data_IF_875870585602
#
_entry.id   IF_875870585602
#
_cell.length_a   1.000
_cell.length_b   1.000
_cell.length_c   1.000
_cell.angle_alpha   90.00
_cell.angle_beta   90.00
_cell.angle_gamma   90.00
#
_symmetry.space_group_name_H-M   'P 1'
#
loop_
_entity.id
_entity.type
_entity.pdbx_description
1 polymer ?
#
# COMPACT_ATOMS: atom_id res chain seq x y z
N UNK A 1 30.12 -4.91 0.14
CA UNK A 1 28.70 -4.26 0.67
C UNK A 1 29.33 -2.62 0.53
N UNK A 2 28.51 -2.09 0.04
CA UNK A 2 28.97 -0.39 -0.30
C UNK A 2 27.96 0.31 0.45
N UNK A 3 28.20 1.03 1.58
CA UNK A 3 27.98 1.52 2.22
C UNK A 3 26.25 2.29 1.39
N UNK A 4 24.93 2.28 2.26
CA UNK A 4 23.83 3.14 1.66
C UNK A 4 23.75 4.12 2.78
N UNK A 5 24.15 5.02 2.63
CA UNK A 5 23.42 6.37 3.28
C UNK A 5 22.02 6.98 2.01
N UNK A 6 20.87 7.02 2.61
CA UNK A 6 19.94 7.21 1.94
C UNK A 6 18.70 6.25 1.69
N UNK A 7 17.50 6.44 1.20
CA UNK A 7 16.58 5.47 1.19
C UNK A 7 16.85 4.75 -0.30
N UNK A 8 17.34 3.37 -0.15
CA UNK A 8 17.61 2.44 -1.09
C UNK A 8 16.51 2.15 -1.85
N UNK A 9 15.79 2.98 -3.07
CA UNK A 9 14.45 2.74 -4.08
C UNK A 9 14.94 1.00 -4.41
N UNK A 10 13.66 0.71 -4.83
CA UNK A 10 13.44 -0.65 -5.69
C UNK A 10 12.29 -0.68 -6.30
N UNK A 11 12.33 -0.26 -7.41
CA UNK A 11 10.82 -0.31 -7.96
C UNK A 11 10.59 -1.82 -8.56
N UNK A 12 9.90 -2.48 -8.74
CA UNK A 12 9.13 -3.40 -9.18
C UNK A 12 9.97 -4.72 -8.51
N UNK A 13 10.89 -4.46 -7.28
CA UNK A 13 11.89 -5.10 -6.74
C UNK A 13 13.28 -5.10 -7.76
N UNK A 14 13.18 -4.76 -8.90
CA UNK A 14 13.90 -5.04 -9.96
C UNK A 14 14.75 -4.34 -10.50
N UNK A 15 15.11 -3.04 -9.34
CA UNK A 15 15.77 -2.17 -9.96
C UNK A 15 17.45 -2.30 -10.07
N UNK A 16 18.16 -3.54 -10.01
CA UNK A 16 19.37 -3.77 -10.35
C UNK A 16 19.51 -4.70 -11.62
N UNK A 17 18.01 -4.75 -11.83
CA UNK A 17 18.02 -5.80 -13.24
C UNK A 17 16.78 -5.13 -14.59
N UNK A 18 16.73 -3.75 -13.84
CA UNK A 18 16.35 -3.20 -15.00
C UNK A 18 17.41 -2.78 -16.52
N UNK A 19 16.59 -3.49 -17.66
CA UNK A 19 17.50 -2.77 -18.99
C UNK A 19 17.18 -1.87 -19.55
N UNK A 20 18.16 -0.83 -19.49
CA UNK A 20 18.23 0.81 -20.08
C UNK A 20 17.58 1.59 -18.73
N UNK A 21 16.83 2.62 -19.01
CA UNK A 21 16.32 3.92 -18.24
C UNK A 21 14.97 3.40 -17.40
N UNK A 22 15.01 3.34 -16.10
CA UNK A 22 13.71 3.80 -15.85
C UNK A 22 12.46 4.17 -16.05
N UNK A 23 12.65 5.16 -16.28
CA UNK A 23 11.52 5.59 -17.33
C UNK A 23 10.95 5.03 -18.65
N UNK A 24 11.64 4.24 -19.25
CA UNK A 24 11.46 3.44 -19.85
C UNK A 24 10.17 2.10 -19.44
N UNK A 25 10.99 1.61 -18.85
CA UNK A 25 11.00 0.50 -17.76
C UNK A 25 9.51 1.09 -17.04
N UNK A 26 9.24 1.68 -16.67
CA UNK A 26 7.63 2.18 -16.14
C UNK A 26 6.64 2.60 -17.11
N UNK A 27 7.73 3.27 -18.10
CA UNK A 27 6.07 3.58 -19.31
C UNK A 27 5.47 2.08 -19.79
N UNK A 28 6.39 1.53 -19.90
CA UNK A 28 6.20 0.08 -20.89
C UNK A 28 5.04 -0.63 -19.23
N UNK A 29 5.33 -0.90 -18.15
CA UNK A 29 4.80 -1.26 -17.16
C UNK A 29 3.66 -0.58 -16.96
N UNK A 30 3.17 0.70 -17.16
CA UNK A 30 1.74 1.77 -17.04
C UNK A 30 0.97 1.04 -18.88
N UNK A 31 1.91 0.88 -20.20
CA UNK A 31 1.04 0.39 -21.19
C UNK A 31 0.43 -0.77 -20.59
N UNK A 32 1.20 -1.91 -20.34
CA UNK A 32 0.70 -3.03 -20.19
C UNK A 32 -0.44 -3.37 -19.29
N UNK A 33 -0.13 -2.71 -17.72
CA UNK A 33 -0.97 -2.94 -17.01
C UNK A 33 -2.51 -1.96 -17.19
N UNK A 34 -2.40 -1.08 -17.83
CA UNK A 34 -3.21 -0.19 -17.80
C UNK A 34 -3.97 -0.32 -19.43
N UNK A 35 -3.59 -1.81 -20.01
CA UNK A 35 -3.92 -2.15 -21.75
C UNK A 35 -5.55 -2.22 -21.97
N UNK A 36 -6.81 -1.44 -22.25
CA UNK A 36 -7.66 -2.36 -22.60
C UNK A 36 -8.01 -3.62 -22.93
N UNK A 37 -6.80 -3.92 -23.36
CA UNK A 37 -7.10 -5.36 -23.95
C UNK A 37 -6.80 -6.42 -23.08
N UNK A 38 -6.37 -6.58 -22.07
CA UNK A 38 -6.66 -6.99 -20.88
C UNK A 38 -7.98 -7.33 -20.02
N UNK A 39 -9.12 -8.21 -20.46
CA UNK A 39 -10.70 -8.18 -19.96
C UNK A 39 -10.67 -7.90 -18.91
N UNK A 40 -11.55 -7.63 -17.89
CA UNK A 40 -11.75 -6.57 -16.43
C UNK A 40 -11.84 -8.60 -16.01
N UNK A 41 -12.07 -9.44 -16.55
CA UNK A 41 -12.43 -10.76 -15.64
C UNK A 41 -10.56 -11.06 -15.14
N UNK A 42 -9.66 -10.80 -16.27
CA UNK A 42 -8.39 -11.09 -16.55
C UNK A 42 -7.07 -10.26 -15.91
N UNK A 43 -7.64 -8.71 -15.17
CA UNK A 43 -6.89 -7.90 -14.69
C UNK A 43 -6.44 -8.30 -13.51
N UNK A 44 -4.91 -8.48 -12.85
CA UNK A 44 -4.61 -8.80 -11.82
C UNK A 44 -5.11 -7.69 -11.24
N UNK A 45 -4.56 -8.16 -9.97
CA UNK A 45 -4.80 -7.04 -8.63
C UNK A 45 -3.39 -7.21 -8.04
N UNK A 46 -3.14 -5.67 -7.91
CA UNK A 46 -1.27 -5.10 -7.21
C UNK A 46 -1.82 -4.91 -6.14
N UNK A 47 -1.14 -5.47 -5.64
CA UNK A 47 -1.16 -5.56 -3.87
C UNK A 47 0.41 -4.94 -3.27
N UNK A 48 0.28 -4.06 -2.27
CA UNK A 48 1.54 -3.98 -1.33
C UNK A 48 1.20 -4.22 -0.12
N UNK A 49 1.94 -5.05 0.37
CA UNK A 49 2.32 -5.51 1.64
C UNK A 49 3.01 -5.55 2.62
N UNK A 50 2.71 -5.08 3.71
CA UNK A 50 3.70 -4.81 4.57
C UNK A 50 3.98 -5.55 6.22
N UNK A 51 4.77 -6.83 5.94
CA UNK A 51 4.93 -7.40 7.47
C UNK A 51 5.68 -7.34 8.41
N UNK A 52 6.31 -6.04 8.20
CA UNK A 52 7.38 -5.62 8.78
C UNK A 52 6.98 -4.41 9.96
N UNK A 53 5.68 -3.95 10.14
CA UNK A 53 5.16 -2.83 10.60
C UNK A 53 5.28 -3.70 12.40
N UNK A 54 5.79 -1.96 13.27
CA UNK A 54 6.07 -2.55 14.09
C UNK A 54 5.05 -1.87 15.51
N UNK A 55 5.29 -1.95 17.16
CA UNK A 55 4.11 -1.18 17.46
C UNK A 55 4.73 0.10 17.49
N UNK A 56 6.23 0.15 17.78
CA UNK A 56 6.77 1.46 18.09
C UNK A 56 6.38 2.02 16.59
N UNK A 57 6.31 1.91 15.46
CA UNK A 57 5.85 2.57 14.04
C UNK A 57 4.06 2.92 14.09
N UNK A 58 3.64 2.59 15.32
CA UNK A 58 2.00 2.86 15.97
C UNK A 58 2.30 3.11 17.16
N UNK A 59 2.87 4.30 17.38
CA UNK A 59 2.91 4.95 18.98
C UNK A 59 3.02 4.08 19.99
N UNK A 60 3.25 3.05 19.48
CA UNK A 60 4.04 1.85 21.25
C UNK A 60 5.58 2.02 21.32
N UNK A 61 5.71 1.24 22.48
CA UNK A 61 7.53 1.54 22.63
C UNK A 61 7.81 0.22 22.07
N UNK A 62 7.48 -0.46 21.81
CA UNK A 62 8.31 -2.04 21.53
C UNK A 62 8.72 -2.07 19.92
N UNK A 63 9.92 -2.46 19.51
CA UNK A 63 10.44 -3.04 18.15
C UNK A 63 9.30 -4.07 17.61
N UNK A 64 8.56 -4.70 18.37
CA UNK A 64 8.30 -6.02 18.31
C UNK A 64 7.28 -5.75 16.35
N UNK A 65 7.02 -6.69 16.13
CA UNK A 65 6.15 -6.71 14.87
C UNK A 65 5.00 -6.71 15.07
N UNK A 66 3.77 -6.46 14.26
CA UNK A 66 2.30 -6.40 15.07
C UNK A 66 2.15 -7.48 14.20
N UNK A 67 2.50 -8.27 12.88
CA UNK A 67 2.14 -9.06 12.53
C UNK A 67 3.84 -10.54 12.84
N UNK A 68 2.49 -11.88 12.57
CA UNK A 68 3.45 -13.03 12.76
C UNK A 68 3.52 -13.94 11.21
N UNK A 69 4.32 -14.24 11.11
CA UNK A 69 4.48 -15.24 9.37
C UNK A 69 3.46 -16.05 8.88
N UNK A 70 2.44 -16.74 10.15
CA UNK A 70 1.22 -17.32 9.45
C UNK A 70 0.25 -16.58 9.39
N UNK A 71 0.20 -15.23 9.67
CA UNK A 71 -0.95 -14.35 8.90
C UNK A 71 -0.81 -13.89 7.55
N UNK A 72 0.08 -14.22 7.19
CA UNK A 72 0.11 -14.68 5.62
C UNK A 72 -0.61 -15.39 4.52
N UNK A 73 -1.14 -16.24 4.84
CA UNK A 73 -2.16 -17.27 4.64
C UNK A 73 -3.45 -16.13 5.15
N UNK A 74 -4.13 -15.27 5.93
CA UNK A 74 -4.87 -14.44 5.87
C UNK A 74 -5.09 -13.65 4.60
N UNK A 75 -3.70 -13.01 4.29
CA UNK A 75 -3.71 -12.01 3.82
C UNK A 75 -3.45 -12.68 2.52
N UNK A 76 -3.00 -13.70 1.81
CA UNK A 76 -3.33 -14.13 0.78
C UNK A 76 -4.73 -14.61 0.21
N UNK A 77 -5.51 -15.22 1.32
CA UNK A 77 -6.95 -15.91 1.07
C UNK A 77 -7.46 -14.25 0.68
N UNK A 78 -7.55 -13.33 1.53
CA UNK A 78 -8.24 -12.08 1.22
C UNK A 78 -7.71 -11.33 -0.03
N UNK A 79 -6.78 -11.15 -0.35
CA UNK A 79 -6.18 -11.28 -1.91
C UNK A 79 -7.02 -12.36 -2.69
N UNK A 80 -7.20 -13.46 -2.64
CA UNK A 80 -7.96 -13.94 -3.78
C UNK A 80 -9.55 -13.78 -3.47
N UNK A 81 -9.87 -13.92 -2.28
CA UNK A 81 -11.57 -12.97 -2.51
C UNK A 81 -12.04 -11.89 -3.78
N UNK A 82 -10.29 -10.71 -3.14
CA UNK A 82 -11.15 -9.71 -3.77
C UNK A 82 -10.43 -9.30 -4.94
N UNK A 83 -10.13 -10.76 -5.68
CA UNK A 83 -9.48 -11.01 -7.33
C UNK A 83 -10.81 -11.68 -7.36
N UNK A 84 -11.66 -12.03 -6.92
CA UNK A 84 -13.05 -13.16 -7.65
C UNK A 84 -14.00 -11.74 -7.36
N UNK A 85 -14.21 -10.74 -6.70
CA UNK A 85 -15.48 -9.79 -6.21
C UNK A 85 -15.95 -10.45 -5.19
N UNK A 86 -15.75 -11.65 -4.41
CA UNK A 86 -16.16 -12.07 -3.29
C UNK A 86 -16.48 -10.99 -1.90
N UNK A 87 -15.38 -10.02 -1.83
CA UNK A 87 -15.38 -9.51 -0.54
C UNK A 87 -15.08 -7.95 -1.32
N UNK A 88 -16.11 -6.78 -0.28
CA UNK A 88 -15.56 -5.59 -0.80
C UNK A 88 -14.48 -4.97 -0.11
N UNK A 89 -13.73 -3.54 -0.45
CA UNK A 89 -12.64 -2.99 0.30
C UNK A 89 -13.15 -1.52 0.54
N UNK A 90 -12.84 -0.96 1.57
CA UNK A 90 -12.32 0.32 1.98
C UNK A 90 -11.77 0.85 1.21
N UNK A 91 -11.80 2.08 0.11
CA UNK A 91 -11.71 3.33 -0.96
C UNK A 91 -10.95 4.32 -0.06
N UNK A 92 -9.57 4.28 -0.44
CA UNK A 92 -8.64 5.37 0.19
C UNK A 92 -7.97 5.94 -0.57
N UNK A 93 -7.29 7.39 -0.68
CA UNK A 93 -6.26 7.61 -1.46
C UNK A 93 -5.18 6.86 -2.14
N UNK A 94 -4.88 6.20 -1.17
CA UNK A 94 -3.65 5.10 -1.62
C UNK A 94 -3.79 3.91 -1.97
N UNK A 95 -5.38 3.50 -2.32
CA UNK A 95 -5.84 2.44 -2.95
C UNK A 95 -6.82 1.70 -1.75
N UNK A 96 -6.99 0.03 -2.19
CA UNK A 96 -8.40 -0.45 -1.60
C UNK A 96 -7.49 -0.56 0.45
N UNK A 97 -8.41 -0.91 1.34
CA UNK A 97 -8.24 -1.61 2.40
C UNK A 97 -9.34 -2.64 2.85
N UNK A 98 -8.71 -3.95 3.28
CA UNK A 98 -9.74 -4.59 4.03
C UNK A 98 -10.56 -4.11 5.00
N UNK A 99 -11.75 -4.78 5.01
CA UNK A 99 -12.17 -4.42 6.00
C UNK A 99 -12.52 -5.54 7.16
N UNK A 100 -12.58 -4.71 8.49
CA UNK A 100 -12.10 -5.68 9.62
C UNK A 100 -13.25 -6.78 9.60
N UNK A 101 -14.37 -7.03 9.26
CA UNK A 101 -15.25 -8.55 9.32
C UNK A 101 -14.41 -9.50 8.36
N UNK A 102 -13.80 -9.02 7.23
CA UNK A 102 -13.43 -10.20 6.14
C UNK A 102 -12.03 -10.99 6.97
N UNK A 103 -10.97 -10.18 7.63
CA UNK A 103 -10.47 -10.22 8.35
C UNK A 103 -10.58 -11.11 9.44
N UNK A 104 -11.15 -10.91 10.14
CA UNK A 104 -11.50 -11.44 11.39
C UNK A 104 -11.90 -13.19 11.05
N UNK A 105 -12.71 -12.84 10.17
CA UNK A 105 -13.17 -14.42 9.61
C UNK A 105 -12.47 -15.46 9.36
N UNK A 106 -11.50 -14.71 8.20
CA UNK A 106 -10.47 -15.30 7.53
C UNK A 106 -9.26 -15.80 8.64
N UNK A 107 -8.74 -15.12 9.89
CA UNK A 107 -7.93 -15.10 11.12
C UNK A 107 -8.56 -16.62 11.19
N UNK A 108 -9.63 -16.18 11.78
CA UNK A 108 -10.49 -18.01 12.90
C UNK A 108 -10.60 -18.70 11.72
N UNK A 109 -11.08 -18.81 10.55
CA UNK A 109 -11.35 -19.63 9.62
C UNK A 109 -9.63 -20.47 8.75
N UNK A 110 -8.89 -19.76 8.39
CA UNK A 110 -7.57 -20.10 7.70
C UNK A 110 -6.43 -20.86 8.98
N UNK A 111 -6.68 -20.09 10.05
CA UNK A 111 -5.28 -20.27 11.45
C UNK A 111 -5.49 -20.41 12.62
N UNK A 112 -7.09 -20.35 12.54
CA UNK A 112 -7.29 -20.27 14.19
C UNK A 112 -6.90 -19.33 15.30
N UNK A 113 -6.92 -18.19 14.67
CA UNK A 113 -6.56 -16.98 15.30
C UNK A 113 -7.23 -16.03 15.71
N UNK A 114 -7.18 -15.56 17.25
CA UNK A 114 -8.09 -14.36 17.29
C UNK A 114 -7.60 -12.88 16.72
N UNK A 115 -8.47 -12.29 16.09
CA UNK A 115 -7.86 -10.95 15.59
C UNK A 115 -8.86 -9.78 16.38
N UNK A 116 -8.22 -9.18 17.23
CA UNK A 116 -8.62 -7.94 17.77
C UNK A 116 -8.77 -7.09 17.03
N UNK A 117 -9.65 -6.15 16.95
CA UNK A 117 -10.10 -4.72 16.06
C UNK A 117 -8.97 -3.81 16.61
N UNK A 118 -8.31 -3.32 17.64
CA UNK A 118 -7.17 -2.89 18.26
C UNK A 118 -6.05 -3.20 17.21
N UNK A 119 -5.53 -4.62 16.80
CA UNK A 119 -4.66 -4.67 16.05
C UNK A 119 -4.72 -4.43 14.69
N UNK A 120 -5.69 -4.74 14.25
CA UNK A 120 -6.91 -4.02 12.60
C UNK A 120 -6.26 -2.76 12.70
N UNK A 121 -6.94 -1.73 13.65
CA UNK A 121 -7.14 -0.09 13.62
C UNK A 121 -5.16 0.17 13.56
N UNK A 122 -4.64 -0.94 14.54
CA UNK A 122 -3.16 -0.63 14.28
C UNK A 122 -2.39 -0.75 12.86
N UNK A 123 -2.48 -1.77 12.06
CA UNK A 123 -2.31 -2.39 10.93
C UNK A 123 -2.76 -1.56 9.62
N UNK A 124 -4.07 -0.66 9.84
CA UNK A 124 -4.53 -0.33 8.76
C UNK A 124 -5.18 1.34 8.73
N UNK A 125 -4.40 1.93 9.91
CA UNK A 125 -4.37 3.17 9.92
C UNK A 125 -3.87 3.73 9.21
N UNK A 126 -4.03 4.76 8.17
CA UNK A 126 -3.02 6.13 7.19
C UNK A 126 -2.76 7.00 8.53
N UNK A 127 -1.35 6.87 8.41
CA UNK A 127 -0.40 7.96 9.00
C UNK A 127 0.17 9.25 8.15
N UNK A 128 -0.81 10.09 8.15
CA UNK A 128 -0.72 10.54 6.93
C UNK A 128 0.31 11.33 6.49
N UNK A 129 1.10 12.20 7.55
CA UNK A 129 2.11 12.87 7.59
C UNK A 129 3.17 11.87 7.21
N UNK A 130 3.20 10.85 7.44
CA UNK A 130 4.36 9.78 6.64
C UNK A 130 4.02 9.49 5.59
N UNK A 131 3.17 9.48 5.21
CA UNK A 131 2.46 9.36 3.49
C UNK A 131 2.98 10.41 2.54
N UNK A 132 2.01 11.34 3.12
CA UNK A 132 2.85 12.57 2.43
C UNK A 132 4.32 12.83 2.47
N UNK A 133 5.08 12.85 3.32
CA UNK A 133 6.26 12.67 3.29
C UNK A 133 7.62 11.90 2.28
N UNK A 134 6.64 10.49 2.55
CA UNK A 134 7.18 9.59 1.53
C UNK A 134 6.42 10.08 -0.10
N UNK A 135 5.47 10.54 0.06
CA UNK A 135 4.88 11.39 -2.16
C UNK A 135 5.84 12.18 -1.95
N UNK A 136 6.37 13.16 -1.30
CA UNK A 136 7.66 14.07 -1.64
C UNK A 136 8.90 13.49 -1.79
N UNK A 137 9.29 12.86 -1.38
CA UNK A 137 10.72 12.25 -1.19
C UNK A 137 10.36 11.34 -2.47
N UNK A 138 9.25 10.68 -2.77
CA UNK A 138 9.10 9.75 -4.50
C UNK A 138 9.16 11.26 -5.58
N UNK A 139 8.40 12.12 -5.47
CA UNK A 139 8.07 12.93 -6.30
C UNK A 139 9.62 14.07 -6.47
N UNK A 140 10.50 14.37 -5.44
CA UNK A 140 12.12 14.50 -5.61
C UNK A 140 12.92 13.70 -6.19
N UNK A 141 12.93 12.30 -6.24
CA UNK A 141 13.46 11.36 -6.48
C UNK A 141 13.26 11.35 -7.94
N UNK A 142 12.21 10.99 -8.70
CA UNK A 142 11.74 10.38 -9.60
C UNK A 142 11.88 11.69 -10.77
N UNK A 143 11.78 12.99 -10.06
CA UNK A 143 11.48 14.07 -10.57
C UNK A 143 13.38 14.62 -11.40
N UNK A 144 14.42 13.76 -10.65
CA UNK A 144 15.50 13.72 -11.04
C UNK A 144 15.97 12.65 -12.24
N UNK A 145 15.10 11.83 -12.35
CA UNK A 145 15.58 10.46 -13.50
C UNK A 145 15.03 10.99 -14.44
N UNK A 146 15.40 10.43 -15.87
CA UNK A 146 15.39 10.64 -17.06
C UNK A 146 14.12 9.79 -17.61
N UNK A 147 13.00 10.35 -18.31
CA UNK A 147 12.17 9.79 -18.84
C UNK A 147 11.06 9.53 -18.28
N UNK A 148 10.78 9.70 -16.71
CA UNK A 148 9.97 9.13 -15.57
C UNK A 148 8.69 10.07 -16.88
N UNK A 149 7.34 8.60 -16.47
CA UNK A 149 5.97 9.42 -17.27
C UNK A 149 5.66 9.96 -16.39
N UNK A 150 4.87 11.46 -16.97
CA UNK A 150 4.45 12.55 -16.60
C UNK A 150 2.97 11.92 -15.33
N UNK A 151 2.54 10.89 -15.79
CA UNK A 151 1.36 10.30 -15.17
C UNK A 151 2.04 9.43 -13.75
N UNK A 152 2.85 9.55 -13.36
CA UNK A 152 3.62 9.00 -11.89
C UNK A 152 2.81 9.88 -11.23
N UNK A 153 3.48 11.08 -11.02
CA UNK A 153 3.22 12.74 -11.14
C UNK A 153 2.12 12.61 -10.67
N UNK A 154 0.93 13.18 -11.57
CA UNK A 154 -0.44 13.36 -11.70
C UNK A 154 -0.79 12.42 -10.42
N UNK A 155 -0.88 11.29 -10.48
CA UNK A 155 -0.84 10.23 -9.39
C UNK A 155 -0.32 11.08 -8.23
N UNK A 156 0.82 11.04 -8.08
CA UNK A 156 1.09 10.95 -6.72
C UNK A 156 0.86 12.75 -6.16
N UNK A 157 0.43 13.49 -7.06
CA UNK A 157 -0.60 14.76 -6.47
C UNK A 157 -1.80 14.89 -6.48
N UNK A 158 -2.55 13.86 -7.04
CA UNK A 158 -3.87 13.56 -6.83
C UNK A 158 -3.77 12.94 -5.30
N UNK A 159 -3.02 11.90 -5.10
CA UNK A 159 -3.18 11.23 -3.93
C UNK A 159 -2.78 12.20 -2.78
N UNK A 160 -1.79 12.94 -2.96
CA UNK A 160 -1.08 14.24 -1.74
C UNK A 160 -2.57 14.94 -1.36
N UNK A 161 -2.80 15.48 -2.84
CA UNK A 161 -4.21 16.47 -2.40
C UNK A 161 -5.14 15.93 -1.68
N UNK A 162 -5.75 14.63 -2.03
CA UNK A 162 -6.86 13.55 -1.20
C UNK A 162 -6.07 13.39 0.69
N UNK A 163 -5.15 13.18 0.72
CA UNK A 163 -4.26 13.03 1.75
C UNK A 163 -4.37 14.26 2.64
N UNK A 164 -4.47 15.44 2.14
CA UNK A 164 -4.75 16.71 2.91
C UNK A 164 -5.90 17.12 3.08
N UNK A 165 -6.81 16.85 2.49
CA UNK A 165 -8.29 16.93 2.69
C UNK A 165 -8.84 16.50 3.88
N UNK A 166 -8.38 14.52 3.84
CA UNK A 166 -8.62 13.95 4.53
C UNK A 166 -7.61 14.45 6.30
N UNK A 167 -6.48 14.59 6.23
CA UNK A 167 -5.79 15.32 7.12
C UNK A 167 -6.82 16.47 8.05
N UNK A 168 -6.93 17.16 6.86
CA UNK A 168 -7.90 18.98 7.94
C UNK A 168 -9.05 18.17 8.01
N UNK A 169 -10.14 16.96 7.86
CA UNK A 169 -11.43 16.48 8.57
C UNK A 169 -10.69 15.89 9.63
N UNK A 170 -9.75 14.69 9.69
CA UNK A 170 -9.52 13.57 10.75
C UNK A 170 -8.49 13.95 11.69
N UNK A 171 -7.62 14.56 11.13
CA UNK A 171 -6.39 15.15 11.93
C UNK A 171 -4.72 14.13 11.13
N UNK A 172 -3.93 14.33 11.98
CA UNK A 172 -2.33 12.95 11.00
C UNK A 172 -2.70 11.63 11.17
N UNK A 173 -3.93 11.46 11.91
CA UNK A 173 -3.95 9.38 12.02
C UNK A 173 -5.66 9.43 11.61
N UNK A 174 -5.97 8.61 10.81
CA UNK A 174 -7.37 8.06 10.12
C UNK A 174 -7.10 6.91 10.16
N UNK A 175 -8.48 6.72 11.09
CA UNK A 175 -8.88 5.15 11.06
C UNK A 175 -9.66 4.50 10.56
N UNK A 176 -9.55 2.92 10.05
CA UNK A 176 -10.56 2.69 9.07
C UNK A 176 -11.58 2.78 9.08
N UNK A 177 -12.43 2.70 10.30
CA UNK A 177 -13.81 3.26 10.56
C UNK A 177 -14.11 4.91 10.43
N UNK A 178 -13.07 6.33 10.10
CA UNK A 178 -13.25 6.94 9.71
C UNK A 178 -13.32 7.14 8.00
N UNK A 179 -12.14 6.40 7.36
CA UNK A 179 -12.43 5.99 6.09
C UNK A 179 -13.58 5.50 5.45
N UNK A 180 -14.30 4.52 6.24
CA UNK A 180 -15.76 3.64 5.61
C UNK A 180 -16.67 4.99 5.60
N UNK A 181 -16.95 5.43 6.22
CA UNK A 181 -17.85 7.42 6.35
C UNK A 181 -17.49 7.95 5.32
N UNK A 182 -16.41 7.97 4.70
CA UNK A 182 -15.46 8.94 4.00
C UNK A 182 -16.24 9.50 2.42
#
# INVERSE_FOLDING_TARGET
EVGATGVRRQPWANAPFIPGSLGDYMQAQFQFFGSDKISDDKRPILAGLNYFLTHEARGGTSTKLLGEKRDVKTWMAWLERRAHGEVDAIDTPIGFLPRYTDLKDLFKSKIDKEYPEELYIKQFSLYIDNILARIDLQVEAYGKEKNIPQKLFDILQQQRKELVELKDKYGSVVTPKQLENN
#
